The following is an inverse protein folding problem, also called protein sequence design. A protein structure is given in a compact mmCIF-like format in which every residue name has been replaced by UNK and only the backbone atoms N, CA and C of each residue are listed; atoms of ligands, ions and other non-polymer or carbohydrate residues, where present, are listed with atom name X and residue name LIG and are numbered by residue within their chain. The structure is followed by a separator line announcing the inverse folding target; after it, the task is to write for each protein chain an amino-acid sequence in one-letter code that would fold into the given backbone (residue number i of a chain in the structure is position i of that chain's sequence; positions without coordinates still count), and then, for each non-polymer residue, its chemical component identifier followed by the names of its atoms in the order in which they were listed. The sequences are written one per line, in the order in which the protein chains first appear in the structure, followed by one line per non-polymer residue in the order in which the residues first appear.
data_IF_191095069511
#
_entry.id   IF_191095069511
#
_cell.length_a   1.000
_cell.length_b   1.000
_cell.length_c   1.000
_cell.angle_alpha   90.00
_cell.angle_beta   90.00
_cell.angle_gamma   90.00
#
_symmetry.space_group_name_H-M   'P 1'
#
loop_
_entity.id
_entity.type
_entity.pdbx_description
1 polymer ?
#
# COMPACT_ATOMS: atom_id res chain seq x y z
N UNK A 1 5.64 -4.00 -8.99
CA UNK A 1 4.78 -4.25 -8.42
C UNK A 1 4.08 -3.19 -6.89
N UNK A 2 5.15 -2.73 -6.87
CA UNK A 2 5.37 -1.71 -5.10
C UNK A 2 4.70 -0.53 -6.01
N UNK A 3 5.05 0.16 -6.97
CA UNK A 3 3.98 0.58 -7.65
C UNK A 3 2.46 0.80 -7.65
N UNK A 4 2.28 -0.27 -8.21
CA UNK A 4 0.84 -0.75 -8.33
C UNK A 4 0.01 -0.88 -7.04
N UNK A 5 0.64 -1.35 -5.41
CA UNK A 5 0.31 -1.67 -4.69
C UNK A 5 -0.24 0.14 -3.42
N UNK A 6 1.18 1.05 -3.84
CA UNK A 6 0.99 2.01 -3.61
C UNK A 6 -0.50 2.67 -4.01
N UNK A 7 -0.43 2.83 -5.41
CA UNK A 7 -1.24 3.29 -6.22
C UNK A 7 -2.66 3.27 -5.25
N UNK A 8 -3.19 1.65 -5.52
CA UNK A 8 -4.13 0.72 -4.82
C UNK A 8 -4.62 1.81 -3.33
N UNK A 9 -3.75 1.51 -2.32
CA UNK A 9 -3.79 2.19 -1.05
C UNK A 9 -3.90 3.58 -1.06
N UNK A 10 -3.31 4.24 -2.02
CA UNK A 10 -3.69 5.99 -1.90
C UNK A 10 -5.24 5.62 -2.76
N UNK A 11 -5.78 5.30 -3.98
CA UNK A 11 -7.05 4.94 -3.85
C UNK A 11 -7.87 4.61 -2.80
N UNK A 12 -7.82 3.65 -2.38
CA UNK A 12 -8.76 3.23 -0.94
C UNK A 12 -8.51 4.46 0.01
N UNK A 13 -7.17 4.64 0.65
CA UNK A 13 -7.70 5.71 1.79
C UNK A 13 -8.18 7.23 1.10
N UNK A 14 -8.25 7.17 -0.17
CA UNK A 14 -9.61 8.43 -0.65
C UNK A 14 -10.36 8.17 -0.27
N UNK A 15 -11.04 7.10 -0.95
CA UNK A 15 -12.37 6.34 -0.55
C UNK A 15 -12.91 6.08 0.87
N UNK A 16 -12.17 5.29 1.98
CA UNK A 16 -12.53 5.29 3.37
C UNK A 16 -11.54 6.22 4.20
N UNK A 17 -11.44 7.17 4.66
CA UNK A 17 -10.26 8.59 4.78
C UNK A 17 -9.92 8.22 6.55
N UNK A 18 -11.26 7.27 7.30
CA UNK A 18 -11.39 7.33 8.86
C UNK A 18 -9.96 5.58 8.66
N UNK A 19 -9.89 5.11 7.53
CA UNK A 19 -8.86 4.06 7.55
C UNK A 19 -7.43 4.35 6.47
N UNK A 20 -7.62 5.48 6.43
CA UNK A 20 -6.01 6.17 5.73
C UNK A 20 -4.88 5.45 5.98
N UNK A 21 -4.68 5.59 7.01
CA UNK A 21 -3.36 5.29 7.47
C UNK A 21 -3.01 3.47 7.80
N UNK A 22 -3.96 2.69 8.39
CA UNK A 22 -4.36 1.68 8.18
C UNK A 22 -3.53 1.03 6.52
N UNK A 23 -4.06 2.05 5.21
CA UNK A 23 -3.88 1.40 4.30
C UNK A 23 -2.66 1.87 3.77
N UNK A 24 -2.51 2.75 3.73
CA UNK A 24 -1.10 3.45 3.58
C UNK A 24 -0.20 2.48 4.11
N UNK A 25 0.01 2.64 5.31
CA UNK A 25 0.78 1.43 6.28
C UNK A 25 0.78 -0.17 5.10
N UNK A 26 -0.24 -0.48 4.94
CA UNK A 26 -0.77 -1.69 4.13
C UNK A 26 0.46 -1.49 2.65
N UNK A 27 0.16 -0.42 2.39
CA UNK A 27 0.71 -0.32 0.86
C UNK A 27 2.31 -0.42 0.97
N UNK A 28 2.73 0.23 1.92
CA UNK A 28 4.21 0.18 2.52
C UNK A 28 4.62 -0.79 2.83
N UNK A 29 4.32 -1.74 3.71
CA UNK A 29 4.41 -3.14 3.69
C UNK A 29 4.66 -4.15 2.18
N UNK A 30 3.59 -4.16 1.57
CA UNK A 30 3.50 -4.51 0.00
C UNK A 30 4.54 -4.13 -0.77
N UNK A 31 5.08 -3.16 -0.63
CA UNK A 31 6.55 -2.54 -1.37
C UNK A 31 7.69 -3.54 -0.42
N UNK A 32 7.78 -3.26 0.58
CA UNK A 32 8.72 -4.04 1.98
C UNK A 32 8.35 -5.48 1.40
N UNK A 33 7.45 -6.27 1.22
CA UNK A 33 7.53 -7.87 1.24
C UNK A 33 7.50 -7.67 -0.68
N UNK A 34 8.07 -7.11 -1.40
CA UNK A 34 8.93 -7.33 -2.45
C UNK A 34 10.30 -7.11 -2.30
N UNK A 35 11.05 -6.10 -2.08
CA UNK A 35 12.22 -6.71 -1.35
C UNK A 35 12.42 -7.92 -0.53
N UNK A 36 11.73 -8.56 -0.12
CA UNK A 36 12.18 -9.90 0.77
C UNK A 36 12.19 -10.54 -0.10
N UNK A 37 10.91 -10.70 -0.84
CA UNK A 37 10.80 -12.27 -1.84
C UNK A 37 11.69 -11.48 -3.19
N UNK A 38 12.40 -10.93 -3.35
CA UNK A 38 13.37 -10.53 -4.53
C UNK A 38 12.77 -10.54 -5.65
N UNK A 39 11.26 -10.07 -5.75
CA UNK A 39 11.01 -10.04 -7.28
C UNK A 39 10.03 -8.67 -7.52
#
# INVERSE_FOLDING_TARGET
HTAAGWGWALVFAQINPERADALLKRGLEFGQSRVICNA
#
